data_IF_595927926818
#
_entry.id   IF_595927926818
#
_cell.length_a   1.000
_cell.length_b   1.000
_cell.length_c   1.000
_cell.angle_alpha   90.00
_cell.angle_beta   90.00
_cell.angle_gamma   90.00
#
_symmetry.space_group_name_H-M   'P 1'
#
loop_
_entity.id
_entity.type
_entity.pdbx_description
1 polymer ?
#
# COMPACT_ATOMS: atom_id res chain seq x y z
N UNK A 1 24.16 -4.22 14.19
CA UNK A 1 24.86 -3.53 13.01
C UNK A 1 23.32 -4.94 12.14
N UNK A 2 23.32 -6.26 12.17
CA UNK A 2 21.96 -6.88 11.28
C UNK A 2 20.76 -6.03 11.27
N UNK A 3 20.36 -5.47 12.30
CA UNK A 3 18.91 -5.21 12.50
C UNK A 3 18.98 -3.35 11.69
N UNK A 4 19.96 -2.78 11.58
CA UNK A 4 19.30 -1.02 11.12
C UNK A 4 19.59 -1.55 9.15
N UNK A 5 20.57 -2.55 8.78
CA UNK A 5 20.05 -2.95 7.34
C UNK A 5 18.84 -3.27 6.77
N UNK A 6 18.75 -4.19 8.06
CA UNK A 6 17.14 -5.44 7.49
C UNK A 6 15.69 -4.28 7.69
N UNK A 7 15.52 -2.95 8.78
CA UNK A 7 14.96 -1.73 9.25
C UNK A 7 15.12 -1.12 7.71
N UNK A 8 16.61 -0.34 7.17
CA UNK A 8 16.56 0.29 6.11
C UNK A 8 15.77 -0.44 4.95
N UNK A 9 15.78 -1.61 4.56
CA UNK A 9 15.20 -2.74 3.64
C UNK A 9 13.81 -2.95 3.22
N UNK A 10 13.30 -2.82 4.60
CA UNK A 10 11.80 -2.94 5.17
C UNK A 10 10.92 -1.07 4.98
N UNK A 11 11.73 -0.31 5.66
CA UNK A 11 11.42 1.41 5.28
C UNK A 11 11.56 1.27 3.51
N UNK A 12 12.54 0.93 2.49
CA UNK A 12 13.15 0.90 1.68
C UNK A 12 11.56 0.52 0.62
N UNK A 13 11.15 -1.12 1.32
CA UNK A 13 10.27 -1.79 0.82
C UNK A 13 8.77 -1.34 0.64
N UNK A 14 8.43 -0.75 1.94
CA UNK A 14 7.16 0.26 2.07
C UNK A 14 6.89 1.21 1.18
N UNK A 15 8.23 2.29 1.40
CA UNK A 15 8.43 2.94 0.33
C UNK A 15 8.11 2.94 -1.00
N UNK A 16 8.38 1.75 -1.85
CA UNK A 16 8.28 1.18 -2.83
C UNK A 16 7.01 0.88 -3.12
N UNK A 17 6.03 0.55 -2.45
CA UNK A 17 4.74 0.12 -2.18
C UNK A 17 3.95 1.34 -2.00
N UNK A 18 4.02 2.27 -1.47
CA UNK A 18 3.24 3.19 -1.97
C UNK A 18 3.19 3.93 -3.27
N UNK A 19 4.21 3.74 -3.86
CA UNK A 19 4.22 4.06 -4.97
C UNK A 19 3.07 3.48 -5.95
N UNK A 20 3.23 2.21 -5.81
CA UNK A 20 2.53 0.92 -6.34
C UNK A 20 1.11 1.12 -6.19
N UNK A 21 0.51 1.44 -4.83
CA UNK A 21 -0.32 2.09 -3.93
C UNK A 21 -0.99 3.14 -4.98
N UNK A 22 -0.45 4.33 -4.66
CA UNK A 22 -0.30 5.36 -5.60
C UNK A 22 -1.41 5.50 -6.72
N UNK A 23 -0.57 4.42 -7.57
CA UNK A 23 -0.81 4.00 -9.16
C UNK A 23 -2.51 3.27 -9.00
N UNK A 24 -2.20 1.91 -8.45
CA UNK A 24 -3.30 1.22 -8.74
C UNK A 24 -4.50 2.33 -7.62
N UNK A 25 -4.64 3.00 -6.75
CA UNK A 25 -6.02 4.26 -6.61
C UNK A 25 -6.49 5.05 -7.86
N UNK A 26 -4.94 5.29 -8.44
CA UNK A 26 -5.33 6.22 -9.52
C UNK A 26 -6.22 6.14 -10.86
N UNK A 27 -5.76 4.47 -11.46
CA UNK A 27 -5.80 3.94 -11.83
C UNK A 27 -7.81 3.49 -11.83
N UNK A 28 -8.09 2.64 -10.26
CA UNK A 28 -9.48 2.81 -9.68
C UNK A 28 -10.27 3.92 -9.73
N UNK A 29 -9.45 5.27 -9.39
CA UNK A 29 -10.69 6.39 -9.53
C UNK A 29 -11.04 7.15 -11.36
N UNK A 30 -10.07 6.68 -12.15
CA UNK A 30 -10.96 6.51 -13.32
C UNK A 30 -11.57 5.55 -14.05
N UNK A 31 -12.03 4.65 -13.64
CA UNK A 31 -12.96 3.70 -13.47
C UNK A 31 -14.63 4.34 -13.50
N UNK A 32 -15.62 3.77 -13.73
CA UNK A 32 -16.75 4.05 -13.46
C UNK A 32 -16.91 3.23 -12.30
N UNK A 33 -17.31 4.32 -11.06
CA UNK A 33 -17.70 3.22 -10.12
C UNK A 33 -19.01 4.48 -8.70
N UNK A 34 -19.15 3.77 -8.24
CA UNK A 34 -20.11 4.46 -6.77
C UNK A 34 -19.40 5.64 -5.85
N UNK A 35 -20.44 6.56 -6.18
CA UNK A 35 -19.52 7.97 -5.34
C UNK A 35 -19.23 7.37 -3.58
N UNK A 36 -19.58 6.01 -3.11
CA UNK A 36 -18.84 5.86 -2.66
C UNK A 36 -17.39 5.24 -2.60
N UNK A 37 -17.47 4.14 -3.33
CA UNK A 37 -16.31 3.35 -3.90
C UNK A 37 -14.75 4.74 -4.16
N UNK A 38 -15.52 5.67 -4.69
CA UNK A 38 -14.61 6.65 -5.71
C UNK A 38 -13.98 7.71 -4.02
N UNK A 39 -14.71 7.76 -3.14
CA UNK A 39 -14.47 8.41 -1.65
C UNK A 39 -13.23 7.92 -0.98
N UNK A 40 -13.56 5.98 -1.11
CA UNK A 40 -12.40 5.39 -0.37
C UNK A 40 -11.48 4.99 -1.18
N UNK A 41 -11.08 5.18 -2.56
CA UNK A 41 -9.88 4.98 -3.37
C UNK A 41 -9.36 6.84 -3.20
N UNK A 42 -10.48 7.80 -3.46
CA UNK A 42 -9.32 8.98 -3.27
C UNK A 42 -8.47 9.25 -1.85
N UNK A 43 -9.75 9.02 -0.84
CA UNK A 43 -8.75 8.93 0.47
C UNK A 43 -7.65 7.90 0.26
N UNK A 44 -7.93 6.41 0.38
CA UNK A 44 -6.52 6.12 -0.56
C UNK A 44 -5.41 6.57 -0.85
N UNK A 45 -5.25 7.55 -1.39
CA UNK A 45 -4.83 7.65 -2.70
C UNK A 45 -4.24 8.55 -1.98
N UNK A 46 -4.94 9.70 -1.27
CA UNK A 46 -4.30 11.00 -0.29
C UNK A 46 -3.54 10.02 0.94
N UNK A 47 -3.88 8.69 1.58
CA UNK A 47 -3.37 8.07 2.42
C UNK A 47 -1.54 7.59 2.06
N UNK A 48 -1.54 7.36 0.54
CA UNK A 48 -0.66 6.48 -0.24
C UNK A 48 0.39 8.35 -0.03
N UNK A 49 0.24 9.34 -0.72
CA UNK A 49 1.06 10.28 -0.68
C UNK A 49 1.56 10.82 0.73
N UNK A 50 0.72 11.23 1.82
CA UNK A 50 1.48 11.50 3.07
C UNK A 50 1.76 10.53 3.78
N UNK A 51 1.75 9.47 3.83
CA UNK A 51 2.64 8.28 4.41
C UNK A 51 3.89 7.62 3.92
N UNK A 52 3.98 7.97 2.07
CA UNK A 52 5.35 7.96 1.45
C UNK A 52 6.18 9.08 2.06
N UNK A 53 5.77 10.07 2.31
CA UNK A 53 6.26 11.28 2.70
C UNK A 53 7.03 10.94 4.19
N UNK A 54 6.23 10.01 5.16
CA UNK A 54 6.38 9.99 6.59
C UNK A 54 7.42 8.40 6.33
N UNK A 55 7.36 7.73 5.74
CA UNK A 55 7.74 6.72 5.36
C UNK A 55 9.32 7.15 4.75
N UNK A 56 9.30 7.82 3.93
CA UNK A 56 10.74 8.83 3.74
C UNK A 56 11.51 9.21 4.52
N UNK A 57 10.70 10.12 5.52
CA UNK A 57 11.32 10.93 7.05
C UNK A 57 11.64 9.74 7.53
N UNK A 58 11.14 8.25 7.67
CA UNK A 58 11.87 7.20 8.57
C UNK A 58 12.94 7.09 7.75
N UNK A 59 12.92 6.62 6.39
CA UNK A 59 14.20 6.30 5.91
C UNK A 59 15.53 7.07 6.05
N UNK A 60 15.17 8.22 5.61
CA UNK A 60 16.85 8.95 6.17
C UNK A 60 16.74 8.86 7.58
N UNK A 61 16.20 8.86 8.64
CA UNK A 61 16.71 8.95 10.08
C UNK A 61 17.91 7.57 10.05
N UNK A 62 16.81 6.51 9.85
CA UNK A 62 17.64 5.13 10.00
C UNK A 62 19.15 4.77 9.24
N UNK A 63 18.73 5.43 7.75
CA UNK A 63 19.71 5.73 6.65
C UNK A 63 20.81 6.43 7.12
N UNK A 64 21.06 7.71 8.09
CA UNK A 64 22.25 7.92 8.64
C UNK A 64 23.00 7.30 9.44
N UNK A 65 22.35 6.24 9.86
CA UNK A 65 23.20 5.42 10.72
C UNK A 65 24.35 4.12 10.39
N UNK A 66 24.05 4.15 8.71
CA UNK A 66 24.83 3.17 7.71
C UNK A 66 25.93 3.87 6.64
N UNK A 67 26.77 2.87 6.56
CA UNK A 67 28.00 3.57 5.80
C UNK A 67 27.63 3.29 4.38
N UNK A 68 28.15 4.08 3.19
CA UNK A 68 27.88 3.86 1.87
C UNK A 68 27.91 2.91 1.37
N UNK A 69 28.61 1.75 1.65
CA UNK A 69 28.88 0.58 1.09
C UNK A 69 27.84 -0.71 1.35
N UNK A 70 26.73 -0.23 2.40
CA UNK A 70 25.29 -1.06 3.03
C UNK A 70 24.48 -0.85 1.94
N UNK A 71 24.31 0.76 2.05
CA UNK A 71 23.23 0.96 0.90
C UNK A 71 23.02 0.28 -0.62
N UNK A 72 24.39 0.46 -1.29
CA UNK A 72 24.17 0.17 -2.50
C UNK A 72 23.67 -1.28 -2.87
N UNK A 73 23.91 -1.70 -1.90
CA UNK A 73 22.87 -3.36 -1.70
C UNK A 73 21.72 -3.26 -1.56
N UNK A 74 20.87 -2.27 -1.15
CA UNK A 74 19.21 -2.14 -1.24
C UNK A 74 18.48 -1.82 -2.09
N UNK A 75 19.36 -0.59 -2.82
CA UNK A 75 19.05 0.03 -3.86
C UNK A 75 18.12 -0.52 -4.86
N UNK A 76 18.78 -1.67 -5.64
CA UNK A 76 18.61 -3.03 -6.94
C UNK A 76 17.19 -3.35 -7.18
N UNK A 77 16.21 -3.36 -6.29
CA UNK A 77 14.68 -3.68 -6.52
C UNK A 77 14.04 -2.71 -7.13
N UNK A 78 13.74 -2.64 -8.65
CA UNK A 78 12.71 -2.36 -9.80
C UNK A 78 11.55 -2.97 -9.16
N UNK A 79 11.29 -1.93 -8.90
CA UNK A 79 9.05 -2.28 -8.87
C UNK A 79 8.66 -1.73 -10.08
N UNK A 80 8.68 -2.49 -11.21
CA UNK A 80 8.24 -2.08 -12.73
C UNK A 80 6.63 -2.51 -12.56
N UNK A 81 5.50 -1.79 -11.96
CA UNK A 81 4.40 -1.99 -12.11
C UNK A 81 3.58 -1.46 -13.31
N UNK A 82 3.38 -1.63 -14.31
CA UNK A 82 2.42 -1.40 -15.35
C UNK A 82 0.93 -1.49 -15.17
N UNK A 83 0.39 -0.30 -14.96
CA UNK A 83 -1.04 -0.34 -14.51
C UNK A 83 -2.24 -0.12 -15.68
N UNK A 84 -1.78 -0.82 -16.54
CA UNK A 84 -2.97 -1.38 -17.35
C UNK A 84 -3.99 -2.52 -17.17
N UNK A 85 -5.00 -2.78 -15.98
CA UNK A 85 -5.65 -3.44 -15.76
C UNK A 85 -6.95 -2.55 -15.67
N UNK A 86 -7.66 -3.25 -16.77
CA UNK A 86 -9.43 -2.68 -17.42
C UNK A 86 -10.30 -3.00 -16.81
N UNK A 87 -10.28 -4.22 -16.19
CA UNK A 87 -11.32 -5.07 -15.22
C UNK A 87 -11.40 -4.52 -14.16
N UNK A 88 -12.67 -3.88 -13.15
CA UNK A 88 -12.60 -3.27 -12.13
C UNK A 88 -12.62 -3.93 -10.90
N UNK A 89 -13.33 -5.30 -10.95
CA UNK A 89 -13.43 -6.24 -9.75
C UNK A 89 -11.57 -6.35 -9.96
N UNK A 90 -11.23 -7.26 -10.37
CA UNK A 90 -9.24 -7.64 -10.60
C UNK A 90 -8.72 -6.33 -9.52
N UNK A 91 -8.52 -5.03 -10.42
CA UNK A 91 -8.06 -3.99 -9.94
C UNK A 91 -8.66 -3.46 -8.63
N UNK A 92 -9.52 -3.82 -7.79
CA UNK A 92 -10.07 -3.74 -6.28
C UNK A 92 -9.70 -4.79 -5.77
N UNK A 93 -9.40 -5.98 -6.23
CA UNK A 93 -8.56 -7.42 -5.24
C UNK A 93 -7.29 -6.84 -5.31
N UNK A 94 -6.59 -6.26 -6.58
CA UNK A 94 -4.94 -6.10 -6.01
C UNK A 94 -4.79 -5.07 -4.75
N UNK A 95 -5.97 -4.15 -5.08
CA UNK A 95 -6.16 -3.19 -4.46
C UNK A 95 -5.68 -3.72 -2.94
N UNK A 96 -6.97 -4.47 -2.69
CA UNK A 96 -7.18 -5.48 -1.43
C UNK A 96 -5.74 -6.14 -0.76
N UNK A 97 -5.42 -6.84 -1.92
CA UNK A 97 -4.30 -7.92 -1.82
C UNK A 97 -3.06 -6.99 -1.14
N UNK A 98 -2.68 -5.61 -2.23
CA UNK A 98 -1.51 -5.00 -2.08
C UNK A 98 -1.20 -4.47 -0.71
N UNK A 99 -3.03 -4.20 -0.17
CA UNK A 99 -3.14 -3.25 1.47
C UNK A 99 -2.99 -4.06 2.31
N UNK A 100 -2.83 -5.50 1.98
CA UNK A 100 -2.68 -6.58 3.16
C UNK A 100 -1.30 -6.95 3.65
N UNK A 101 -0.68 -6.55 2.40
CA UNK A 101 1.00 -6.96 2.04
C UNK A 101 1.54 -6.24 3.29
N UNK A 102 0.94 -5.08 2.57
CA UNK A 102 1.74 -3.41 3.55
C UNK A 102 1.23 -3.45 4.82
N UNK A 103 0.78 -4.06 5.25
CA UNK A 103 0.08 -4.21 7.22
C UNK A 103 1.00 -5.38 7.14
N UNK A 104 0.85 -6.04 6.53
CA UNK A 104 2.08 -7.39 7.05
C UNK A 104 3.69 -6.58 7.15
N UNK A 105 4.09 -6.06 6.74
CA UNK A 105 5.68 -5.41 6.31
C UNK A 105 5.35 -4.24 7.32
N UNK A 106 4.34 -3.37 7.75
CA UNK A 106 4.91 -2.49 8.76
C UNK A 106 4.51 -3.10 9.94
N UNK A 107 3.70 -4.79 10.83
CA UNK A 107 3.60 -5.51 11.63
C UNK A 107 5.26 -5.90 11.60
N UNK A 108 5.94 -6.39 10.69
CA UNK A 108 7.28 -7.08 10.62
C UNK A 108 8.20 -5.58 11.02
N UNK A 109 7.68 -4.12 10.67
CA UNK A 109 9.26 -3.54 10.77
C UNK A 109 8.88 -3.19 12.65
N UNK A 110 7.45 -2.92 12.94
CA UNK A 110 7.49 -2.18 14.44
C UNK A 110 8.05 -2.66 15.73
N UNK A 111 8.43 -4.12 15.53
CA UNK A 111 9.39 -4.69 16.56
C UNK A 111 10.83 -4.22 17.15
N UNK A 112 11.23 -3.67 15.35
CA UNK A 112 12.42 -3.52 15.33
C UNK A 112 12.46 -1.85 15.69
N UNK A 113 11.34 -1.22 15.85
CA UNK A 113 11.62 0.07 15.97
C UNK A 113 11.81 0.47 17.95
N UNK A 114 11.90 1.17 17.98
CA UNK A 114 12.44 1.38 19.60
C UNK A 114 10.41 2.05 20.04
N UNK A 115 10.00 1.40 20.95
CA UNK A 115 8.80 2.10 21.51
C UNK A 115 8.14 3.49 21.42
N UNK A 116 9.20 3.82 21.95
CA UNK A 116 8.74 5.56 22.20
C UNK A 116 9.42 6.40 21.42
N UNK A 117 9.85 5.58 20.17
CA UNK A 117 10.09 6.66 18.83
C UNK A 117 9.28 7.43 17.90
N UNK A 118 9.27 8.57 17.53
CA UNK A 118 8.41 8.77 16.43
C UNK A 118 7.73 7.63 15.16
N UNK A 119 8.92 7.08 15.21
CA UNK A 119 9.05 5.86 13.89
C UNK A 119 7.47 5.00 14.10
N UNK A 120 8.05 4.19 15.49
CA UNK A 120 7.17 3.53 16.33
C UNK A 120 5.63 4.12 16.25
N UNK A 121 5.77 5.22 16.61
CA UNK A 121 4.27 6.01 16.78
C UNK A 121 3.81 6.17 15.38
N UNK A 122 4.06 6.69 14.29
CA UNK A 122 3.99 6.59 12.89
C UNK A 122 3.60 5.15 12.08
N UNK A 123 4.64 4.56 13.08
CA UNK A 123 3.89 2.95 12.06
C UNK A 123 2.70 2.22 12.45
N UNK A 124 2.56 2.58 14.03
CA UNK A 124 1.39 2.59 14.33
C UNK A 124 -0.13 2.87 14.13
N UNK A 125 0.44 4.17 13.85
CA UNK A 125 -0.97 5.19 13.14
C UNK A 125 -1.04 4.95 11.77
N UNK A 126 0.21 4.63 11.00
CA UNK A 126 -0.26 4.32 9.34
C UNK A 126 -1.20 2.72 9.07
N UNK A 127 -0.63 1.59 10.49
CA UNK A 127 -1.48 0.48 10.53
C UNK A 127 -2.64 0.55 11.14
N UNK A 128 -3.30 1.54 11.83
CA UNK A 128 -4.47 1.78 12.63
C UNK A 128 -5.45 2.19 10.99
N UNK A 129 -4.71 3.05 10.08
CA UNK A 129 -5.46 3.67 9.17
C UNK A 129 -5.37 2.73 8.00
N UNK A 130 -4.50 2.50 7.64
CA UNK A 130 -4.65 1.27 6.20
C UNK A 130 -5.29 -0.12 7.12
N UNK A 131 -6.05 -0.71 8.03
CA UNK A 131 -6.24 -1.55 8.25
C UNK A 131 -7.90 -0.90 8.15
N UNK A 132 -8.00 0.56 8.58
CA UNK A 132 -9.60 0.98 8.45
C UNK A 132 -9.81 0.95 7.22
N UNK A 133 -9.00 1.48 5.88
CA UNK A 133 -9.00 1.19 4.74
C UNK A 133 -9.19 0.07 3.96
N UNK A 134 -8.46 -0.69 4.14
CA UNK A 134 -8.78 -2.44 4.27
C UNK A 134 -9.91 -2.69 4.26
N UNK A 135 -10.38 -2.68 5.63
CA UNK A 135 -12.09 -3.10 6.20
C UNK A 135 -13.16 -2.40 4.95
N UNK A 136 -13.13 -1.17 4.31
CA UNK A 136 -14.20 -0.55 3.62
C UNK A 136 -13.65 -1.52 2.39
N UNK A 137 -12.46 -1.75 1.48
CA UNK A 137 -12.38 -1.69 0.36
C UNK A 137 -12.58 -2.94 0.41
N UNK A 138 -12.44 -4.05 0.75
CA UNK A 138 -13.28 -5.29 1.57
C UNK A 138 -14.88 -5.12 1.51
N UNK A 139 -15.51 -4.26 2.58
CA UNK A 139 -17.36 -4.11 1.90
C UNK A 139 -17.43 -4.10 1.01
N UNK A 140 -16.92 -2.98 0.40
CA UNK A 140 -17.59 -2.77 -1.03
C UNK A 140 -17.44 -3.17 -1.88
N UNK A 141 -16.17 -4.21 -2.14
CA UNK A 141 -15.83 -5.20 -3.14
C UNK A 141 -16.76 -6.91 -2.93
N UNK A 142 -17.25 -6.82 -1.62
CA UNK A 142 -17.92 -8.15 -1.23
C UNK A 142 -19.55 -7.49 -1.29
N UNK A 143 -19.70 -6.15 -1.66
CA UNK A 143 -21.33 -5.77 -1.91
C UNK A 143 -21.16 -5.79 -3.71
N UNK A 144 -20.03 -5.40 -4.74
CA UNK A 144 -20.22 -5.42 -5.85
C UNK A 144 -21.40 -7.11 -6.16
N UNK A 145 -22.01 -7.05 -7.10
CA UNK A 145 -22.81 -7.98 -8.10
C UNK A 145 -21.84 -8.53 -8.63
N UNK A 146 -21.47 -9.98 -8.79
CA UNK A 146 -20.65 -10.47 -9.61
C UNK A 146 -21.37 -10.33 -11.42
N UNK A 147 -20.62 -9.41 -11.94
CA UNK A 147 -20.97 -9.04 -13.83
C UNK A 147 -21.08 -10.73 -14.26
N UNK A 148 -20.69 -11.96 -13.81
CA UNK A 148 -19.90 -12.36 -14.28
C UNK A 148 -21.56 -13.16 -14.13
N UNK A 149 -22.88 -13.37 -13.78
CA UNK A 149 -23.75 -13.82 -14.16
C UNK A 149 -24.99 -13.85 -14.81
N UNK A 150 -24.60 -12.17 -15.73
CA UNK A 150 -25.93 -11.60 -16.58
C UNK A 150 -26.09 -11.68 -17.98
N UNK A 151 -25.03 -12.83 -18.50
CA UNK A 151 -25.14 -13.27 -19.55
C UNK A 151 -25.53 -14.47 -20.20
N UNK A 152 -26.32 -14.97 -19.31
CA UNK A 152 -26.89 -16.57 -19.85
C UNK A 152 -28.59 -16.80 -19.93
N UNK A 153 -29.33 -15.42 -19.80
CA UNK A 153 -31.06 -15.57 -19.86
C UNK A 153 -31.48 -14.75 -20.63
N UNK A 154 -31.34 -14.96 -21.99
CA UNK A 154 -32.14 -14.33 -23.29
C UNK A 154 -31.08 -14.46 -24.38
N UNK A 155 -31.84 -15.83 -24.63
CA UNK A 155 -31.43 -16.53 -26.19
C UNK A 155 -33.27 -17.13 -25.94
N UNK A 156 -34.29 -16.99 -26.37
CA UNK A 156 -35.51 -17.01 -27.35
C UNK A 156 -35.63 -18.80 -26.73
#
# INVERSE_FOLDING_TARGET
MSDARNMVKCIARIWRMYKRQESLFRSAMALDMSSKLRRICSNGYMMSLLFKKDVGSMYESVKSNLDDGELTSITRSVDEFDAEMVDRYELLTEIATHQQVMLEEYRALLPHLDQDSDAARACSEHIDKLSTLENWLIKEVSSLPDERQEDFSHVA
#
